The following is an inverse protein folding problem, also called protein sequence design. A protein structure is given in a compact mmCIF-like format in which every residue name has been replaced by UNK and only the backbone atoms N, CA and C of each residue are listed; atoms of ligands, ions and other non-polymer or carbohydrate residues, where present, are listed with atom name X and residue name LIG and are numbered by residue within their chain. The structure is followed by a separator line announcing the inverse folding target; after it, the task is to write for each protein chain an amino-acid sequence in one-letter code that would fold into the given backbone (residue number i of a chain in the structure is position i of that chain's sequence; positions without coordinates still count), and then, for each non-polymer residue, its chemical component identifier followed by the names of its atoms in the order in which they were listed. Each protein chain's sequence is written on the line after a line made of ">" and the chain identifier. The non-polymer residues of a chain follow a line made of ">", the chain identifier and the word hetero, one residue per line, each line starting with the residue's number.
data_IF_806989135756
#
_entry.id   IF_806989135756
#
_cell.length_a   1.000
_cell.length_b   1.000
_cell.length_c   1.000
_cell.angle_alpha   90.00
_cell.angle_beta   90.00
_cell.angle_gamma   90.00
#
_symmetry.space_group_name_H-M   'P 1'
#
loop_
_entity.id
_entity.type
_entity.pdbx_description
1 polymer ?
#
# COMPACT_ATOMS: atom_id res chain seq x y z
N UNK A 1 -12.54 -1.42 7.25
CA UNK A 1 -12.99 -2.57 7.95
C UNK A 1 -14.16 -3.26 7.34
N UNK A 2 -14.07 -4.48 6.91
CA UNK A 2 -15.23 -4.88 6.21
C UNK A 2 -15.63 -6.35 6.72
N UNK A 3 -16.54 -6.58 6.83
CA UNK A 3 -17.64 -7.47 6.74
C UNK A 3 -19.18 -7.66 6.03
N UNK A 4 -19.33 -7.96 4.96
CA UNK A 4 -20.35 -7.97 4.20
C UNK A 4 -20.89 -9.27 3.56
N UNK A 5 -22.07 -9.79 3.48
CA UNK A 5 -22.95 -11.26 2.94
C UNK A 5 -23.16 -11.15 1.82
N UNK A 6 -22.90 -11.76 0.67
CA UNK A 6 -23.50 -12.13 -0.55
C UNK A 6 -25.11 -11.99 0.02
N UNK A 7 -25.76 -11.18 -0.75
CA UNK A 7 -27.50 -11.95 -0.85
C UNK A 7 -27.59 -12.34 -2.13
N UNK A 8 -27.93 -13.42 -2.50
CA UNK A 8 -28.44 -13.97 -4.06
C UNK A 8 -28.47 -15.78 -4.15
N UNK A 9 -29.96 -16.23 -3.13
CA UNK A 9 -30.65 -17.24 -3.79
C UNK A 9 -32.31 -17.26 -3.11
N UNK A 10 -32.81 -16.58 -4.34
CA UNK A 10 -34.24 -16.85 -3.95
C UNK A 10 -35.04 -18.46 -4.31
N UNK A 11 -34.64 -18.50 -2.75
CA UNK A 11 -35.82 -20.82 -2.64
C UNK A 11 -37.66 -19.67 -1.93
N UNK A 12 -38.31 -19.98 -3.38
CA UNK A 12 -39.85 -20.09 -2.78
C UNK A 12 -39.69 -21.13 -1.88
N UNK A 13 -40.55 -21.17 -0.31
CA UNK A 13 -41.17 -22.36 0.69
C UNK A 13 -42.37 -21.49 0.95
N UNK A 14 -43.64 -22.41 1.22
CA UNK A 14 -44.54 -22.04 1.40
C UNK A 14 -45.13 -22.22 2.56
N UNK A 15 -45.32 -20.96 3.30
CA UNK A 15 -45.51 -21.03 4.85
C UNK A 15 -46.62 -21.36 5.26
N UNK A 16 -46.27 -22.60 6.14
CA UNK A 16 -46.91 -23.13 6.98
C UNK A 16 -46.19 -23.48 8.20
N UNK A 17 -46.60 -22.63 9.68
CA UNK A 17 -45.68 -22.76 10.76
C UNK A 17 -44.59 -23.46 10.57
N UNK A 18 -43.34 -22.19 10.67
CA UNK A 18 -42.14 -21.98 11.52
C UNK A 18 -41.94 -21.20 12.31
N UNK A 19 -41.67 -20.85 13.55
CA UNK A 19 -41.10 -20.10 13.96
C UNK A 19 -39.67 -20.26 13.90
N UNK A 20 -39.41 -19.59 12.84
CA UNK A 20 -37.19 -18.74 13.07
C UNK A 20 -37.02 -17.93 13.92
N UNK A 21 -36.16 -18.80 14.19
CA UNK A 21 -35.77 -18.61 16.08
C UNK A 21 -34.49 -17.94 14.83
N UNK A 22 -34.16 -16.48 15.41
CA UNK A 22 -33.21 -15.80 14.46
C UNK A 22 -32.05 -16.27 15.53
N UNK A 23 -31.39 -17.05 14.91
CA UNK A 23 -29.80 -17.34 15.65
C UNK A 23 -29.09 -15.85 15.36
N UNK A 24 -28.76 -15.46 16.36
CA UNK A 24 -27.86 -14.50 16.01
C UNK A 24 -26.43 -14.90 15.72
N UNK A 25 -26.35 -14.50 14.09
CA UNK A 25 -24.98 -14.60 13.25
C UNK A 25 -23.64 -13.88 14.94
N UNK A 26 -23.11 -14.69 15.23
CA UNK A 26 -22.02 -15.18 15.85
C UNK A 26 -20.88 -14.37 14.94
N UNK A 27 -19.94 -13.46 15.14
CA UNK A 27 -18.13 -13.20 15.03
C UNK A 27 -17.51 -13.27 16.24
N UNK A 28 -16.65 -14.12 15.93
CA UNK A 28 -15.43 -14.23 17.12
C UNK A 28 -14.28 -13.14 16.28
N UNK A 29 -14.19 -12.45 17.67
CA UNK A 29 -13.08 -11.50 17.45
C UNK A 29 -11.83 -11.63 18.22
N UNK A 30 -10.80 -11.48 18.10
CA UNK A 30 -9.38 -11.80 18.49
C UNK A 30 -9.42 -10.07 18.92
N UNK A 31 -8.75 -9.94 19.85
CA UNK A 31 -9.02 -8.59 20.97
C UNK A 31 -7.41 -9.08 20.82
N UNK A 32 -6.37 -7.78 20.41
CA UNK A 32 -4.80 -8.08 20.52
C UNK A 32 -4.08 -6.82 20.95
N UNK A 33 -5.38 -5.53 20.77
CA UNK A 33 -5.13 -3.91 21.21
C UNK A 33 -4.76 -3.33 19.85
N UNK A 34 -5.59 -3.70 18.33
CA UNK A 34 -5.71 -3.27 17.30
C UNK A 34 -6.34 -1.64 17.03
N UNK A 35 -6.07 -0.85 16.88
CA UNK A 35 -6.03 0.99 16.91
C UNK A 35 -7.79 0.64 16.44
N UNK A 36 -8.36 -0.27 15.61
CA UNK A 36 -9.45 -0.22 15.23
C UNK A 36 -10.77 -1.35 15.75
N UNK A 37 -10.30 -1.93 17.05
CA UNK A 37 -10.88 -2.63 17.81
C UNK A 37 -12.39 -1.89 18.80
N UNK A 38 -12.09 -0.96 18.74
CA UNK A 38 -13.94 -0.24 19.50
C UNK A 38 -14.57 0.13 18.44
N UNK A 39 -14.39 0.96 16.85
CA UNK A 39 -14.27 0.72 16.06
C UNK A 39 -15.61 -0.66 15.58
N UNK A 40 -14.65 -1.93 15.60
CA UNK A 40 -15.45 -3.17 15.39
C UNK A 40 -16.67 -3.55 16.18
N UNK A 41 -15.88 -3.38 17.38
CA UNK A 41 -17.19 -4.05 18.15
C UNK A 41 -18.55 -2.79 18.65
N UNK A 42 -18.08 -1.49 17.82
CA UNK A 42 -19.49 -0.52 17.53
C UNK A 42 -19.98 -1.15 16.32
N UNK A 43 -19.53 -1.63 14.98
CA UNK A 43 -19.86 -1.67 13.68
C UNK A 43 -20.83 -2.79 14.25
N UNK A 44 -20.67 -4.22 14.14
CA UNK A 44 -20.86 -5.42 14.69
C UNK A 44 -22.56 -5.72 14.36
N UNK A 45 -22.56 -5.14 15.82
CA UNK A 45 -24.32 -5.43 16.86
C UNK A 45 -24.65 -4.36 15.37
N UNK A 46 -24.51 -3.08 15.14
CA UNK A 46 -25.16 -2.51 13.99
C UNK A 46 -25.78 -3.20 12.70
N UNK A 47 -24.99 -4.17 12.28
CA UNK A 47 -25.00 -5.39 11.23
C UNK A 47 -25.76 -6.54 11.41
N UNK A 48 -25.88 -6.41 12.92
CA UNK A 48 -26.89 -7.48 13.60
C UNK A 48 -25.97 -8.96 13.84
N UNK A 49 -24.99 -8.96 14.32
CA UNK A 49 -24.22 -10.03 14.50
C UNK A 49 -23.69 -9.55 16.25
N UNK A 50 -23.56 -10.62 16.66
CA UNK A 50 -22.92 -10.67 18.36
C UNK A 50 -21.61 -11.18 17.99
N UNK A 51 -20.82 -10.51 19.25
CA UNK A 51 -19.64 -10.87 19.45
C UNK A 51 -19.32 -11.99 20.65
N UNK A 52 -17.66 -12.70 19.90
CA UNK A 52 -17.30 -13.31 21.19
C UNK A 52 -15.80 -13.60 21.26
N UNK A 53 -15.61 -12.67 21.96
CA UNK A 53 -13.93 -13.03 22.01
C UNK A 53 -13.24 -13.78 22.35
N UNK A 54 -11.68 -14.03 21.35
CA UNK A 54 -11.00 -15.18 21.76
C UNK A 54 -10.72 -15.36 23.22
N UNK A 55 -10.71 -16.70 23.64
CA UNK A 55 -10.20 -16.46 25.24
C UNK A 55 -8.95 -17.79 24.68
N UNK A 56 -9.15 -19.06 24.08
CA UNK A 56 -8.43 -20.33 23.55
C UNK A 56 -8.51 -20.49 22.37
N UNK A 57 -6.81 -21.44 22.05
CA UNK A 57 -6.74 -21.43 21.15
C UNK A 57 -8.36 -22.22 20.12
N UNK A 58 -8.75 -22.95 20.54
CA UNK A 58 -10.04 -23.27 20.17
C UNK A 58 -11.13 -22.68 19.60
N UNK A 59 -11.61 -21.19 20.26
CA UNK A 59 -12.05 -20.31 19.93
C UNK A 59 -11.81 -19.97 18.25
N UNK A 60 -10.86 -20.00 18.02
CA UNK A 60 -9.93 -19.43 16.76
C UNK A 60 -9.94 -20.72 15.87
N UNK A 61 -10.04 -21.99 15.99
CA UNK A 61 -10.05 -22.86 15.17
C UNK A 61 -11.33 -23.64 14.76
N UNK A 62 -12.68 -23.26 15.77
CA UNK A 62 -14.11 -23.21 15.63
C UNK A 62 -14.30 -22.21 15.20
N UNK A 63 -13.82 -20.94 14.81
CA UNK A 63 -14.82 -19.63 14.54
C UNK A 63 -15.38 -19.51 13.36
N UNK A 64 -16.79 -19.54 12.94
CA UNK A 64 -17.46 -20.15 11.51
C UNK A 64 -17.25 -18.30 10.99
N UNK A 65 -16.65 -17.54 11.75
CA UNK A 65 -16.49 -15.93 11.30
C UNK A 65 -15.62 -15.40 12.51
N UNK A 66 -14.23 -14.90 12.05
CA UNK A 66 -12.71 -14.33 12.86
C UNK A 66 -12.71 -13.58 12.09
N UNK A 67 -12.72 -12.24 12.85
CA UNK A 67 -11.89 -11.13 12.59
C UNK A 67 -10.65 -10.25 13.59
N UNK A 68 -9.73 -10.75 12.66
CA UNK A 68 -8.62 -10.44 13.18
C UNK A 68 -8.31 -8.37 13.02
N UNK A 69 -8.61 -7.60 13.66
CA UNK A 69 -8.49 -6.66 13.99
C UNK A 69 -6.99 -6.04 13.28
N UNK A 70 -7.11 -4.64 12.45
CA UNK A 70 -5.83 -4.30 12.28
C UNK A 70 -5.26 -4.46 10.66
N UNK A 71 -5.47 -3.97 9.59
CA UNK A 71 -4.80 -4.38 8.59
C UNK A 71 -3.18 -4.49 8.35
N UNK A 72 -2.09 -5.16 8.61
CA UNK A 72 -0.89 -5.15 8.35
C UNK A 72 -0.08 -5.52 10.10
N UNK A 73 -1.16 -5.62 11.15
CA UNK A 73 -0.93 -5.46 12.60
C UNK A 73 -0.56 -6.55 13.21
N UNK A 74 0.16 -7.42 11.71
CA UNK A 74 -0.16 -9.08 12.75
C UNK A 74 0.97 -9.29 13.31
N UNK A 75 2.45 -8.60 13.51
CA UNK A 75 3.48 -8.79 14.33
C UNK A 75 3.20 -8.64 15.70
N UNK A 76 2.22 -7.73 16.37
CA UNK A 76 1.44 -7.60 17.04
C UNK A 76 0.64 -8.51 17.40
N UNK A 77 -0.29 -9.02 17.18
CA UNK A 77 -1.43 -10.39 17.23
C UNK A 77 -0.66 -11.35 17.17
N UNK A 78 0.42 -11.83 16.18
CA UNK A 78 1.04 -13.14 17.18
C UNK A 78 2.06 -12.76 18.39
N UNK A 79 2.38 -11.56 18.81
CA UNK A 79 3.07 -11.26 19.94
C UNK A 79 1.92 -11.52 21.36
N UNK A 80 0.78 -11.05 20.91
CA UNK A 80 -0.47 -11.61 21.92
C UNK A 80 -0.33 -12.75 21.95
N UNK A 81 -0.77 -14.01 20.38
CA UNK A 81 -0.80 -15.04 20.30
C UNK A 81 -0.48 -15.87 20.96
N UNK A 82 1.31 -15.60 20.61
CA UNK A 82 1.97 -16.72 21.99
C UNK A 82 1.92 -16.22 23.23
N UNK A 83 2.16 -15.00 23.57
CA UNK A 83 2.00 -14.25 25.14
C UNK A 83 0.95 -15.23 26.17
N UNK A 84 0.24 -15.06 25.17
CA UNK A 84 -1.56 -15.83 25.79
C UNK A 84 -1.65 -16.86 25.63
N UNK A 85 -0.80 -17.69 25.10
CA UNK A 85 -0.72 -19.13 24.78
C UNK A 85 -2.29 -19.45 23.63
N UNK A 86 -2.57 -18.35 22.85
CA UNK A 86 -4.06 -18.30 22.24
C UNK A 86 -3.46 -18.83 20.72
N UNK A 87 -2.10 -18.89 20.10
CA UNK A 87 -1.91 -19.10 19.07
C UNK A 87 -2.41 -20.99 18.95
N UNK A 88 -2.94 -21.25 18.02
CA UNK A 88 -3.23 -22.54 17.68
C UNK A 88 -1.95 -24.01 17.22
N UNK A 89 -1.67 -24.80 17.55
CA UNK A 89 -0.61 -25.68 17.23
C UNK A 89 -0.94 -26.28 15.88
N UNK A 90 -1.98 -25.79 15.51
CA UNK A 90 -2.07 -26.28 13.67
C UNK A 90 -2.37 -25.58 12.93
N UNK A 91 -0.95 -25.42 11.71
CA UNK A 91 -0.71 -24.37 10.90
C UNK A 91 0.24 -25.14 10.16
N UNK A 92 0.26 -24.73 8.56
CA UNK A 92 1.47 -24.94 7.72
C UNK A 92 2.62 -23.53 7.78
N UNK A 93 1.73 -22.75 8.36
CA UNK A 93 2.82 -21.16 7.97
C UNK A 93 3.47 -21.47 9.16
N UNK A 94 5.05 -21.07 8.91
CA UNK A 94 6.11 -20.80 10.25
C UNK A 94 6.62 -19.64 10.16
N UNK A 95 6.37 -18.58 8.76
CA UNK A 95 6.55 -17.05 9.46
C UNK A 95 5.28 -16.20 9.04
N UNK A 96 5.73 -14.81 8.88
CA UNK A 96 4.66 -13.89 8.15
C UNK A 96 5.41 -14.46 6.38
N UNK A 97 3.99 -14.67 5.57
CA UNK A 97 4.57 -14.27 4.32
C UNK A 97 4.33 -13.31 3.68
N UNK A 98 5.54 -13.21 2.85
CA UNK A 98 5.85 -12.29 2.09
C UNK A 98 4.69 -11.83 1.28
N UNK A 99 4.02 -10.70 1.02
CA UNK A 99 3.29 -10.10 0.05
C UNK A 99 3.28 -9.13 -1.32
N UNK A 100 2.83 -9.95 -2.16
CA UNK A 100 2.53 -9.14 -3.53
C UNK A 100 1.95 -8.39 -3.69
N UNK A 101 2.35 -7.36 -4.08
CA UNK A 101 1.02 -6.30 -4.51
C UNK A 101 1.13 -5.63 -5.55
N UNK A 102 -0.43 -5.84 -5.80
CA UNK A 102 -0.60 -5.05 -7.25
C UNK A 102 -0.69 -3.64 -7.32
N UNK A 103 -0.04 -2.63 -7.88
CA UNK A 103 -0.54 -1.23 -8.00
C UNK A 103 -1.17 -0.70 -9.64
N UNK A 104 -2.05 0.05 -9.52
CA UNK A 104 -2.55 0.91 -11.00
C UNK A 104 -2.64 2.10 -10.58
N UNK A 105 -2.03 2.88 -11.27
CA UNK A 105 -2.50 4.67 -11.67
C UNK A 105 -3.94 4.58 -12.08
N UNK A 106 -4.70 5.72 -11.24
CA UNK A 106 -5.62 5.99 -11.86
C UNK A 106 -5.90 7.43 -12.29
N UNK A 107 -5.37 7.70 -13.48
CA UNK A 107 -5.74 9.03 -14.34
C UNK A 107 -7.03 9.57 -14.70
N UNK A 108 -7.17 10.55 -14.87
CA UNK A 108 -8.26 11.33 -15.79
C UNK A 108 -7.86 11.74 -17.31
N UNK A 109 -8.68 10.64 -18.06
CA UNK A 109 -8.36 11.54 -19.66
C UNK A 109 -9.18 12.57 -20.01
N UNK A 110 -8.67 12.96 -21.51
CA UNK A 110 -9.29 14.53 -22.02
C UNK A 110 -11.38 14.69 -22.10
N UNK A 111 -11.50 13.51 -22.19
CA UNK A 111 -12.90 13.22 -21.67
C UNK A 111 -13.55 13.85 -20.37
N UNK A 112 -12.81 13.05 -19.53
CA UNK A 112 -12.93 13.58 -17.32
C UNK A 112 -13.36 11.76 -17.84
N UNK A 113 -13.12 11.04 -18.13
CA UNK A 113 -13.05 9.38 -17.47
C UNK A 113 -11.95 9.21 -16.75
N UNK A 114 -12.11 8.20 -15.94
CA UNK A 114 -10.70 7.47 -15.39
C UNK A 114 -10.76 6.21 -15.98
N UNK A 115 -9.46 6.96 -16.10
CA UNK A 115 -8.58 5.51 -16.75
C UNK A 115 -7.47 4.96 -16.56
N UNK A 116 -6.95 3.41 -16.56
CA UNK A 116 -5.80 3.41 -15.96
C UNK A 116 -4.90 3.59 -17.27
N UNK A 117 -3.71 4.32 -16.69
CA UNK A 117 -2.39 4.17 -17.57
C UNK A 117 -1.64 2.59 -17.77
N UNK A 118 -1.02 1.87 -18.99
CA UNK A 118 -0.30 0.82 -18.66
C UNK A 118 1.22 1.64 -18.83
N UNK A 119 2.05 1.51 -18.38
CA UNK A 119 3.01 2.16 -18.04
C UNK A 119 3.71 2.36 -18.87
N UNK A 120 4.80 3.54 -18.84
CA UNK A 120 5.37 4.60 -20.30
C UNK A 120 4.88 4.46 -21.20
N UNK A 121 3.27 4.49 -21.62
CA UNK A 121 2.48 4.42 -22.79
C UNK A 121 1.11 5.66 -22.56
N UNK A 122 1.28 7.15 -22.89
CA UNK A 122 -0.35 7.16 -23.15
C UNK A 122 -0.93 7.09 -24.50
N UNK A 123 -1.90 5.68 -24.81
CA UNK A 123 -2.89 5.91 -25.14
C UNK A 123 -3.74 4.84 -24.83
N UNK A 124 -4.92 4.74 -24.03
CA UNK A 124 -5.84 3.87 -23.93
C UNK A 124 -6.99 4.49 -24.30
N UNK A 125 -7.64 4.92 -26.01
CA UNK A 125 -8.76 4.68 -26.23
C UNK A 125 -9.17 3.62 -27.01
N UNK A 126 -9.83 3.15 -26.03
CA UNK A 126 -10.81 2.11 -26.61
C UNK A 126 -12.11 3.17 -27.22
N UNK A 127 -12.40 3.37 -28.63
CA UNK A 127 -13.55 3.53 -28.89
C UNK A 127 -14.96 2.92 -28.84
N UNK A 128 -15.54 3.14 -27.95
CA UNK A 128 -16.60 2.81 -27.59
C UNK A 128 -18.09 3.41 -27.53
N UNK A 129 -18.42 3.68 -28.96
CA UNK A 129 -19.83 4.62 -29.15
C UNK A 129 -20.68 4.09 -28.37
N UNK A 130 -20.90 4.71 -27.07
CA UNK A 130 -22.16 4.51 -26.02
C UNK A 130 -22.25 5.84 -24.96
N UNK A 131 -23.15 6.72 -25.43
CA UNK A 131 -22.84 8.43 -24.41
C UNK A 131 -23.74 7.76 -23.05
N UNK A 132 -23.25 8.42 -21.92
CA UNK A 132 -24.23 8.72 -20.18
C UNK A 132 -23.61 7.35 -19.05
N UNK A 133 -22.24 7.41 -18.93
CA UNK A 133 -21.46 6.91 -17.83
C UNK A 133 -19.85 6.92 -17.67
N UNK A 134 -19.52 8.27 -16.84
CA UNK A 134 -17.60 8.09 -16.63
C UNK A 134 -17.68 6.58 -17.05
N UNK A 135 -16.53 6.29 -17.37
CA UNK A 135 -16.24 4.29 -17.61
C UNK A 135 -15.27 4.13 -15.66
N UNK A 136 -15.92 3.80 -15.12
CA UNK A 136 -15.54 3.83 -14.04
C UNK A 136 -14.97 2.01 -13.62
N UNK A 137 -15.37 1.62 -14.86
CA UNK A 137 -15.38 0.25 -14.91
C UNK A 137 -14.08 -0.32 -14.78
N UNK A 138 -12.84 0.71 -15.59
CA UNK A 138 -11.16 -0.09 -15.94
C UNK A 138 -10.97 -0.08 -14.57
N UNK A 139 -10.63 1.45 -13.64
CA UNK A 139 -9.82 0.86 -12.56
C UNK A 139 -10.89 -0.34 -11.76
N UNK A 140 -11.83 -0.82 -11.41
CA UNK A 140 -12.69 -1.26 -11.11
C UNK A 140 -12.53 -3.08 -11.09
N UNK A 141 -12.79 -3.61 -12.55
CA UNK A 141 -12.67 -4.69 -13.42
C UNK A 141 -10.72 -4.99 -12.98
N UNK A 142 -9.98 -4.22 -13.21
CA UNK A 142 -8.42 -4.66 -12.88
C UNK A 142 -8.41 -4.98 -11.46
N UNK A 143 -8.48 -4.08 -10.56
CA UNK A 143 -8.65 -4.14 -9.52
C UNK A 143 -9.33 -5.87 -9.44
N UNK A 144 -10.42 -6.22 -9.65
CA UNK A 144 -10.73 -7.04 -9.24
C UNK A 144 -10.59 -8.46 -10.44
N UNK A 145 -9.64 -8.22 -11.62
CA UNK A 145 -9.06 -9.21 -12.29
C UNK A 145 -7.56 -9.33 -11.03
N UNK A 146 -6.93 -8.50 -10.59
CA UNK A 146 -5.95 -8.75 -9.60
C UNK A 146 -5.82 -9.46 -8.41
N UNK A 147 -7.28 -9.22 -8.12
CA UNK A 147 -7.58 -10.30 -6.71
C UNK A 147 -7.74 -11.70 -6.98
N UNK A 148 -8.26 -11.44 -8.39
CA UNK A 148 -8.76 -13.28 -9.19
C UNK A 148 -7.46 -13.70 -9.26
N UNK A 149 -6.35 -13.36 -9.76
CA UNK A 149 -5.33 -13.54 -9.92
C UNK A 149 -4.36 -13.62 -8.88
N UNK A 150 -4.47 -13.76 -7.39
CA UNK A 150 -4.16 -13.66 -6.42
C UNK A 150 -3.36 -12.61 -5.48
N UNK A 151 -3.39 -11.48 -5.91
CA UNK A 151 -3.14 -9.96 -5.19
C UNK A 151 -3.47 -10.13 -4.00
N UNK A 152 -2.34 -10.01 -3.18
CA UNK A 152 -2.27 -9.87 -1.36
C UNK A 152 -2.90 -8.71 -0.89
N UNK A 153 -2.76 -7.39 -1.90
CA UNK A 153 -3.28 -6.15 -1.45
C UNK A 153 -3.22 -5.50 -2.93
N UNK A 154 -3.92 -4.54 -3.35
CA UNK A 154 -4.30 -3.56 -4.63
C UNK A 154 -4.07 -2.23 -3.85
N UNK A 155 -3.06 -1.44 -4.67
CA UNK A 155 -3.18 0.02 -4.07
C UNK A 155 -3.08 0.56 -5.45
N UNK A 156 -3.91 1.67 -5.42
CA UNK A 156 -4.36 3.17 -6.17
C UNK A 156 -3.80 4.18 -6.38
N UNK A 157 -2.86 4.05 -7.31
CA UNK A 157 -2.27 5.97 -7.03
C UNK A 157 -3.44 6.38 -7.89
N UNK A 158 -4.00 7.49 -7.34
CA UNK A 158 -4.84 8.63 -7.83
C UNK A 158 -4.19 9.81 -7.69
N UNK A 159 -3.87 9.70 -9.22
CA UNK A 159 -3.21 10.77 -9.77
C UNK A 159 -4.50 11.68 -10.93
N UNK A 160 -5.16 11.87 -10.63
CA UNK A 160 -6.41 12.77 -11.15
C UNK A 160 -5.94 13.96 -11.08
N UNK A 161 -6.54 14.96 -11.83
CA UNK A 161 -6.93 16.00 -12.21
C UNK A 161 -7.64 17.33 -11.27
N UNK A 162 -8.52 16.48 -10.81
CA UNK A 162 -9.38 16.64 -10.06
C UNK A 162 -9.74 17.41 -8.63
N UNK A 163 -9.18 18.89 -8.56
CA UNK A 163 -8.44 19.73 -7.46
C UNK A 163 -9.93 20.89 -7.11
N UNK A 164 -10.49 20.62 -8.20
CA UNK A 164 -12.22 21.42 -7.79
C UNK A 164 -13.10 20.82 -7.57
N UNK A 165 -13.69 19.19 -7.41
CA UNK A 165 -14.59 18.33 -6.85
C UNK A 165 -14.76 18.50 -5.36
N UNK A 166 -16.38 18.77 -4.71
CA UNK A 166 -16.15 18.67 -3.63
C UNK A 166 -15.59 16.74 -3.00
N UNK A 167 -15.52 16.70 -2.44
CA UNK A 167 -14.39 15.41 -1.42
C UNK A 167 -15.82 14.61 -1.83
N UNK A 168 -17.05 14.30 -1.56
CA UNK A 168 -18.16 13.15 -1.48
C UNK A 168 -17.93 12.94 -3.18
N UNK A 169 -17.67 13.80 -4.08
CA UNK A 169 -18.17 13.49 -5.40
C UNK A 169 -16.96 13.08 -6.17
N UNK A 170 -15.38 12.54 -5.68
CA UNK A 170 -14.29 12.25 -6.08
C UNK A 170 -14.24 11.46 -6.78
N UNK A 171 -13.58 10.66 -7.73
CA UNK A 171 -14.22 9.70 -8.78
C UNK A 171 -13.38 8.66 -8.22
N UNK A 172 -12.28 8.94 -7.22
CA UNK A 172 -11.61 8.18 -6.59
C UNK A 172 -12.30 7.29 -5.47
N UNK A 173 -13.18 7.97 -4.64
CA UNK A 173 -14.34 7.24 -3.72
C UNK A 173 -15.13 6.53 -4.55
N UNK A 174 -15.76 6.89 -5.59
CA UNK A 174 -16.43 5.89 -6.00
C UNK A 174 -15.85 4.31 -6.91
N UNK A 175 -14.87 4.44 -6.99
CA UNK A 175 -13.36 3.35 -7.55
C UNK A 175 -13.54 2.71 -6.74
N UNK A 176 -13.15 3.32 -5.70
CA UNK A 176 -13.03 2.16 -4.38
C UNK A 176 -14.12 1.72 -3.59
N UNK A 177 -15.51 2.73 -3.74
CA UNK A 177 -16.73 1.85 -2.97
C UNK A 177 -17.15 0.26 -4.14
N UNK A 178 -17.04 0.71 -5.34
CA UNK A 178 -17.71 -0.36 -6.23
C UNK A 178 -16.24 -1.61 -6.43
N UNK A 179 -15.30 -1.14 -6.36
CA UNK A 179 -14.38 -2.33 -5.54
C UNK A 179 -14.23 -2.98 -4.35
N UNK A 180 -14.62 -1.88 -3.99
CA UNK A 180 -14.87 -2.72 -2.51
C UNK A 180 -16.01 -4.05 -2.07
N UNK A 181 -16.67 -4.05 -3.28
CA UNK A 181 -17.90 -4.72 -3.72
C UNK A 181 -17.51 -6.21 -3.27
N UNK A 182 -15.96 -6.25 -4.26
CA UNK A 182 -16.25 -7.74 -5.09
C UNK A 182 -14.45 -8.33 -4.78
N UNK A 183 -13.91 -7.17 -4.47
CA UNK A 183 -12.70 -7.35 -3.64
C UNK A 183 -11.95 -7.95 -2.09
N UNK A 184 -11.55 -8.82 -1.64
CA UNK A 184 -11.91 -9.15 -0.45
C UNK A 184 -10.29 -9.24 -0.18
N UNK A 185 -9.63 -8.25 -0.43
CA UNK A 185 -8.24 -7.90 -0.10
C UNK A 185 -7.84 -6.68 0.39
N UNK A 186 -6.69 -6.31 1.27
CA UNK A 186 -6.21 -4.65 1.46
C UNK A 186 -6.45 -3.87 0.38
N UNK A 187 -7.56 -2.72 0.87
CA UNK A 187 -7.20 -1.55 -0.25
C UNK A 187 -6.05 -0.39 -0.33
N UNK A 188 -5.27 -0.16 -0.81
CA UNK A 188 -4.76 0.88 -0.31
C UNK A 188 -4.62 2.11 -1.31
N UNK A 189 -4.59 3.40 -1.26
CA UNK A 189 -5.24 4.78 -1.78
C UNK A 189 -4.12 5.41 -1.60
N UNK A 190 -3.34 6.38 -2.80
CA UNK A 190 -2.32 7.36 -2.27
C UNK A 190 -2.31 8.40 -3.68
N UNK A 191 -2.39 9.77 -2.90
CA UNK A 191 -2.75 10.70 -4.18
C UNK A 191 -3.82 11.53 -3.37
N UNK A 192 -3.71 12.59 -3.39
CA UNK A 192 -4.57 13.74 -2.86
C UNK A 192 -4.62 13.72 -1.46
N UNK A 193 -4.27 13.19 -0.20
CA UNK A 193 -4.67 13.00 0.91
C UNK A 193 -3.59 13.81 1.70
N UNK A 194 -4.37 15.32 1.21
CA UNK A 194 -3.74 16.52 2.00
C UNK A 194 -4.78 17.51 2.92
N UNK A 195 -4.59 18.45 3.05
CA UNK A 195 -5.41 19.64 3.62
C UNK A 195 -5.97 19.83 2.19
N UNK A 196 -7.40 20.64 2.14
CA UNK A 196 -7.26 21.29 1.06
C UNK A 196 -8.92 21.97 1.35
N UNK A 197 -9.31 23.16 0.31
CA UNK A 197 -10.42 23.67 0.45
C UNK A 197 -11.07 23.66 -0.74
N UNK A 198 -12.06 23.32 -0.83
CA UNK A 198 -12.86 23.32 -2.05
C UNK A 198 -13.39 24.07 -2.96
N UNK A 199 -13.26 24.41 -4.24
CA UNK A 199 -13.19 25.94 -5.07
C UNK A 199 -15.12 25.90 -5.44
N UNK A 200 -15.80 24.90 -5.29
CA UNK A 200 -17.28 24.88 -5.88
C UNK A 200 -18.29 26.09 -5.63
N UNK A 201 -18.18 26.87 -6.51
CA UNK A 201 -19.21 28.12 -7.12
C UNK A 201 -20.20 28.02 -7.15
N UNK A 202 -21.28 27.37 -5.85
CA UNK A 202 -22.13 27.37 -5.74
C UNK A 202 -22.44 27.86 -4.47
N UNK A 203 -22.01 27.75 -3.11
CA UNK A 203 -22.40 27.77 -1.70
C UNK A 203 -21.24 27.37 -0.93
N UNK A 204 -20.48 27.93 -0.45
CA UNK A 204 -19.45 28.16 0.94
C UNK A 204 -18.06 27.19 0.25
N UNK A 205 -16.92 28.36 0.20
CA UNK A 205 -15.50 27.48 0.58
C UNK A 205 -15.92 26.77 1.70
N UNK A 206 -15.53 25.17 1.25
CA UNK A 206 -15.65 24.25 2.39
C UNK A 206 -14.23 23.80 2.51
N UNK A 207 -13.64 24.11 3.60
CA UNK A 207 -11.69 23.38 4.39
C UNK A 207 -12.19 22.19 4.46
N UNK A 208 -11.13 20.96 4.25
CA UNK A 208 -11.40 19.88 4.98
C UNK A 208 -9.56 19.22 5.23
N UNK A 209 -9.54 19.06 6.38
CA UNK A 209 -8.71 18.95 6.82
C UNK A 209 -7.71 17.17 6.21
N UNK A 210 -7.13 17.19 6.27
CA UNK A 210 -6.42 15.53 5.97
C UNK A 210 -7.11 14.41 6.68
N UNK A 211 -7.54 14.61 8.01
CA UNK A 211 -7.95 13.39 8.60
C UNK A 211 -9.61 13.10 7.77
N UNK A 212 -10.28 14.71 7.36
CA UNK A 212 -11.52 14.07 7.28
C UNK A 212 -11.13 13.63 5.76
N UNK A 213 -10.30 13.71 4.86
CA UNK A 213 -9.87 13.09 3.91
C UNK A 213 -9.66 11.91 3.80
N UNK A 214 -9.17 11.33 4.79
CA UNK A 214 -8.41 9.66 5.10
C UNK A 214 -10.23 9.69 5.38
N UNK A 215 -10.73 9.84 6.53
CA UNK A 215 -12.01 9.23 6.95
C UNK A 215 -13.00 9.05 5.68
N UNK A 216 -13.04 9.91 4.42
CA UNK A 216 -13.82 9.41 3.73
C UNK A 216 -13.30 8.30 2.62
N UNK A 217 -12.37 9.00 2.28
CA UNK A 217 -10.99 7.03 1.19
C UNK A 217 -11.61 5.82 2.50
N UNK A 218 -11.68 6.32 3.66
CA UNK A 218 -11.94 4.85 4.49
C UNK A 218 -13.07 3.92 4.53
N UNK A 219 -14.18 5.44 4.63
CA UNK A 219 -15.80 5.11 4.48
C UNK A 219 -16.08 4.28 3.25
N UNK A 220 -15.36 4.67 2.32
CA UNK A 220 -15.35 4.37 0.46
C UNK A 220 -14.87 3.65 0.02
N UNK A 221 -14.01 2.23 1.42
CA UNK A 221 -13.20 1.21 0.68
C UNK A 221 -11.95 0.97 1.27
N UNK A 222 -11.46 2.05 0.59
CA UNK A 222 -9.75 2.22 1.44
C UNK A 222 -9.78 1.78 3.18
N UNK A 223 -8.62 0.74 2.97
CA UNK A 223 -8.28 -0.06 4.08
C UNK A 223 -6.89 0.93 4.82
N UNK A 224 -6.15 1.32 3.92
CA UNK A 224 -4.50 2.30 4.13
C UNK A 224 -4.97 3.75 3.08
N UNK A 225 -4.09 4.44 3.11
CA UNK A 225 -3.68 5.60 3.08
C UNK A 225 -2.31 6.19 2.88
N UNK A 226 -2.07 6.50 1.98
CA UNK A 226 -0.60 6.35 1.15
C UNK A 226 -0.23 7.79 1.37
N UNK A 227 0.95 8.59 2.00
CA UNK A 227 0.82 9.89 2.35
C UNK A 227 2.39 9.96 1.31
N UNK A 228 2.65 10.83 0.39
CA UNK A 228 3.98 11.24 -0.35
C UNK A 228 4.38 12.88 0.68
N UNK A 229 4.54 14.21 -0.56
CA UNK A 229 4.89 14.86 -0.09
C UNK A 229 4.62 15.23 1.27
N UNK A 230 3.53 15.41 2.05
CA UNK A 230 3.44 15.76 3.15
C UNK A 230 4.20 15.23 3.93
N UNK A 231 4.48 13.85 4.11
CA UNK A 231 5.39 13.28 4.70
C UNK A 231 6.67 13.84 5.01
N UNK A 232 7.56 13.93 4.13
CA UNK A 232 8.43 14.68 3.24
C UNK A 232 8.52 16.07 5.00
N UNK A 233 7.71 17.16 4.52
CA UNK A 233 7.64 18.31 5.03
C UNK A 233 7.14 17.67 6.88
N UNK A 234 6.42 17.13 7.12
CA UNK A 234 6.24 16.51 8.35
C UNK A 234 7.82 15.87 9.09
N UNK A 235 8.68 15.30 8.06
CA UNK A 235 9.70 14.56 8.57
C UNK A 235 10.66 15.71 8.95
N UNK A 236 10.65 16.99 7.93
CA UNK A 236 12.03 18.10 7.97
C UNK A 236 11.49 19.13 9.31
N UNK A 237 10.16 18.95 9.54
CA UNK A 237 9.33 19.71 10.61
C UNK A 237 9.81 19.10 11.70
N UNK A 238 10.07 17.81 11.76
CA UNK A 238 10.32 17.15 13.24
C UNK A 238 11.45 16.56 13.49
N UNK A 239 12.54 16.88 12.25
CA UNK A 239 13.84 16.87 12.56
C UNK A 239 14.38 18.29 13.26
N UNK A 240 14.13 18.89 12.51
CA UNK A 240 14.49 20.68 12.90
C UNK A 240 14.33 20.54 14.56
N UNK A 241 12.57 19.98 14.70
CA UNK A 241 12.33 21.03 15.93
C UNK A 241 12.62 19.82 17.45
N UNK A 242 12.74 18.51 16.94
CA UNK A 242 12.89 17.53 17.71
C UNK A 242 11.73 17.28 18.41
N UNK A 243 10.65 17.62 17.84
CA UNK A 243 8.97 17.89 18.36
C UNK A 243 7.96 17.19 17.63
N UNK A 244 6.93 16.25 18.34
CA UNK A 244 5.78 15.52 17.70
C UNK A 244 4.84 16.75 17.88
N UNK A 245 4.42 17.29 16.50
CA UNK A 245 3.02 18.33 17.25
C UNK A 245 1.82 17.91 17.23
N UNK A 246 1.44 16.72 16.95
CA UNK A 246 0.33 16.45 16.78
C UNK A 246 -0.27 16.62 15.65
N UNK A 247 0.03 17.89 14.60
CA UNK A 247 -0.78 18.63 13.62
C UNK A 247 -0.88 17.74 12.01
N UNK A 248 0.88 17.08 12.62
CA UNK A 248 0.76 16.83 10.42
C UNK A 248 -0.10 15.17 10.54
N UNK A 249 -0.44 15.38 8.95
CA UNK A 249 -1.28 13.74 8.39
C UNK A 249 -1.04 12.63 9.19
N UNK A 250 0.40 12.09 9.55
CA UNK A 250 0.38 11.21 9.47
C UNK A 250 0.04 11.07 11.08
N UNK A 251 0.32 12.18 11.99
CA UNK A 251 -0.03 11.91 13.46
C UNK A 251 -1.64 11.53 13.84
N UNK A 252 -1.92 13.09 13.04
CA UNK A 252 -3.27 12.92 12.84
C UNK A 252 -4.60 11.49 12.59
N UNK A 253 -3.80 11.31 11.59
CA UNK A 253 -4.56 9.97 10.93
C UNK A 253 -4.47 8.59 12.34
N UNK A 254 -2.98 8.84 12.34
CA UNK A 254 -2.41 7.34 12.87
C UNK A 254 -3.15 7.36 14.42
N UNK A 255 -3.04 8.37 15.21
CA UNK A 255 -4.01 8.54 16.33
C UNK A 255 -5.19 8.10 16.52
N UNK A 256 -6.10 8.06 15.48
CA UNK A 256 -7.38 7.96 14.97
C UNK A 256 -8.01 6.10 14.69
N UNK A 257 -6.95 6.18 13.56
CA UNK A 257 -6.83 4.71 12.79
C UNK A 257 -6.09 3.84 13.03
N UNK A 258 -4.81 4.39 14.00
CA UNK A 258 -3.93 3.35 14.19
C UNK A 258 -2.54 3.46 13.01
N UNK A 259 -1.62 3.39 13.64
CA UNK A 259 -0.32 3.58 12.20
C UNK A 259 -0.39 2.61 11.07
N UNK A 260 -1.43 1.76 11.26
CA UNK A 260 -1.75 0.39 10.15
C UNK A 260 -2.18 1.11 9.05
N UNK A 261 -2.74 2.29 9.73
CA UNK A 261 -4.07 2.71 8.35
C UNK A 261 -3.19 3.45 7.44
N UNK A 262 -1.59 3.76 8.09
CA UNK A 262 -1.17 5.25 7.50
C UNK A 262 -0.04 4.39 6.66
N UNK A 263 0.44 4.33 5.27
CA UNK A 263 1.58 4.41 4.38
C UNK A 263 2.10 5.54 3.71
N UNK A 264 3.82 4.99 4.02
CA UNK A 264 4.45 6.43 3.46
C UNK A 264 5.25 6.68 2.02
N UNK A 265 4.63 6.72 1.44
CA UNK A 265 5.32 6.91 0.04
C UNK A 265 6.69 7.22 -0.10
N UNK A 266 8.02 7.02 -0.18
CA UNK A 266 8.87 7.34 -0.22
C UNK A 266 9.71 7.54 -1.64
N UNK A 267 10.12 8.77 -2.31
CA UNK A 267 10.71 8.64 -3.60
C UNK A 267 11.79 9.44 -4.06
N UNK A 268 12.83 8.48 -3.44
CA UNK A 268 14.25 8.77 -3.57
C UNK A 268 14.72 8.05 -4.67
N UNK A 269 16.41 9.45 -4.81
CA UNK A 269 17.02 9.40 -6.20
C UNK A 269 18.22 8.79 -5.52
N UNK A 270 19.25 8.05 -6.25
CA UNK A 270 20.49 8.39 -5.44
C UNK A 270 21.62 9.26 -5.79
N UNK A 271 22.29 9.88 -5.16
CA UNK A 271 23.45 10.68 -5.02
C UNK A 271 24.71 10.04 -4.65
N UNK A 272 25.42 9.73 -5.84
CA UNK A 272 26.86 9.04 -5.19
C UNK A 272 27.97 10.28 -4.90
N UNK A 273 28.46 10.15 -3.77
CA UNK A 273 29.61 10.52 -3.09
C UNK A 273 30.83 10.22 -3.07
N UNK A 274 31.48 10.96 -3.13
CA UNK A 274 32.96 10.93 -2.82
C UNK A 274 33.72 9.79 -1.34
N UNK A 275 32.97 10.45 -0.35
CA UNK A 275 33.26 10.37 0.59
C UNK A 275 32.22 10.26 1.63
N UNK A 276 31.66 9.68 2.67
CA UNK A 276 30.10 9.42 3.31
C UNK A 276 30.77 10.60 4.35
N UNK A 277 31.35 11.08 4.81
CA UNK A 277 31.41 12.86 5.18
C UNK A 277 31.05 14.08 4.74
N UNK A 278 30.91 13.91 3.40
CA UNK A 278 30.70 14.81 2.17
C UNK A 278 29.64 15.68 2.30
N UNK A 279 28.33 14.60 3.01
CA UNK A 279 27.08 15.33 3.23
C UNK A 279 26.63 14.89 4.93
N UNK A 280 25.72 15.10 5.39
CA UNK A 280 25.43 15.33 6.75
C UNK A 280 24.08 13.59 6.80
N UNK A 281 23.55 12.93 5.49
CA UNK A 281 22.89 12.36 5.43
C UNK A 281 23.25 10.93 5.59
N UNK A 282 23.04 9.74 5.62
CA UNK A 282 23.24 8.29 6.04
C UNK A 282 23.69 8.20 4.32
N UNK A 283 25.17 8.09 4.44
CA UNK A 283 25.71 7.06 3.08
C UNK A 283 25.58 5.50 3.48
N UNK A 284 25.68 5.03 2.26
CA UNK A 284 25.86 3.49 2.08
C UNK A 284 27.27 3.35 1.21
N UNK A 285 27.93 2.16 1.20
CA UNK A 285 28.86 1.58 -0.03
C UNK A 285 27.81 1.00 -0.57
N UNK A 286 28.01 1.40 -2.07
CA UNK A 286 27.13 0.69 -3.27
C UNK A 286 27.07 -0.55 -3.73
N UNK A 287 26.82 -1.40 -3.24
CA UNK A 287 26.68 -3.23 -3.86
C UNK A 287 26.28 -3.42 -5.39
N UNK A 288 25.43 -2.89 -5.52
CA UNK A 288 24.87 -2.93 -6.80
C UNK A 288 24.72 -1.49 -7.85
N UNK A 289 25.64 -1.08 -8.61
CA UNK A 289 25.43 0.32 -9.17
C UNK A 289 25.06 0.25 -10.36
N UNK A 290 24.22 -0.41 -10.49
CA UNK A 290 23.49 -0.95 -12.18
C UNK A 290 22.62 0.20 -12.46
N UNK A 291 23.00 1.51 -13.08
CA UNK A 291 22.30 2.38 -13.94
C UNK A 291 23.67 3.02 -14.34
N UNK A 292 23.66 3.28 -15.19
CA UNK A 292 24.67 4.10 -16.13
C UNK A 292 23.46 5.53 -16.40
N UNK A 293 23.53 6.27 -15.93
CA UNK A 293 22.73 7.50 -16.82
C UNK A 293 24.15 8.14 -18.28
N UNK A 294 23.04 8.06 -19.14
CA UNK A 294 23.79 8.08 -20.62
C UNK A 294 24.28 7.05 -21.80
N UNK A 295 23.42 7.05 -22.63
CA UNK A 295 23.76 6.00 -23.84
C UNK A 295 23.65 4.77 -24.21
N UNK A 296 22.92 4.01 -24.96
CA UNK A 296 22.50 2.83 -25.48
C UNK A 296 24.29 2.49 -26.02
N UNK A 297 25.13 2.82 -26.40
CA UNK A 297 26.09 2.12 -27.60
C UNK A 297 27.18 1.89 -26.01
N UNK A 298 27.19 2.05 -24.90
CA UNK A 298 27.96 1.80 -23.91
C UNK A 298 28.01 0.35 -23.34
N UNK A 299 26.73 0.36 -23.21
CA UNK A 299 26.51 -1.14 -22.11
C UNK A 299 26.96 -2.41 -23.26
N UNK A 300 27.00 -2.79 -24.61
CA UNK A 300 27.40 -3.91 -24.54
C UNK A 300 29.10 -4.10 -24.39
N UNK A 301 30.14 -2.84 -24.23
CA UNK A 301 31.29 -3.49 -24.20
C UNK A 301 31.49 -3.99 -22.50
N UNK A 302 30.51 -3.38 -21.22
CA UNK A 302 31.06 -3.23 -19.88
C UNK A 302 30.37 -4.90 -18.95
N UNK A 303 30.02 -5.91 -19.80
CA UNK A 303 30.24 -7.02 -18.94
C UNK A 303 31.51 -7.48 -17.89
N UNK A 304 30.78 -6.69 -16.59
CA UNK A 304 31.58 -6.64 -15.22
C UNK A 304 32.31 -5.30 -14.91
N UNK A 305 32.06 -4.51 -15.29
CA UNK A 305 33.10 -3.16 -14.58
C UNK A 305 32.03 -1.81 -14.24
N UNK A 306 30.76 -2.18 -13.29
CA UNK A 306 30.75 -1.12 -12.67
C UNK A 306 30.49 -1.56 -11.39
N UNK A 307 31.08 -1.20 -10.62
CA UNK A 307 31.25 -1.56 -8.93
C UNK A 307 31.50 -0.07 -8.38
N UNK A 308 30.89 1.21 -9.10
CA UNK A 308 31.12 2.32 -8.91
C UNK A 308 30.30 3.23 -9.63
N UNK A 309 30.08 4.39 -8.69
CA UNK A 309 29.49 5.56 -9.58
C UNK A 309 29.73 5.71 -11.02
N UNK A 310 29.60 7.20 -12.09
CA UNK A 310 30.35 7.70 -13.17
C UNK A 310 31.55 8.15 -13.22
N UNK A 311 31.98 8.95 -11.83
CA UNK A 311 33.38 9.13 -11.42
C UNK A 311 33.87 7.71 -10.75
N UNK A 312 33.93 6.92 -10.09
CA UNK A 312 34.39 6.05 -9.29
C UNK A 312 34.04 5.79 -8.52
N UNK A 313 32.65 6.81 -7.88
CA UNK A 313 32.31 6.86 -6.52
C UNK A 313 31.76 5.37 -5.63
N UNK A 314 32.50 4.89 -4.54
CA UNK A 314 32.13 3.84 -4.19
C UNK A 314 30.54 3.91 -2.92
N UNK A 315 30.56 4.95 -2.86
CA UNK A 315 29.53 5.45 -1.98
C UNK A 315 28.21 6.32 -2.80
N UNK A 316 27.03 6.65 -1.82
CA UNK A 316 25.92 7.32 -2.08
C UNK A 316 24.83 7.37 -1.00
N UNK A 317 24.20 7.96 -0.94
CA UNK A 317 22.87 8.58 -0.35
C UNK A 317 21.76 8.49 -1.30
N UNK A 318 20.83 8.47 -0.41
CA UNK A 318 19.26 8.83 -1.43
C UNK A 318 18.23 9.55 -1.04
N UNK A 319 18.68 11.25 -1.93
CA UNK A 319 17.78 12.06 -1.74
C UNK A 319 16.19 11.85 -2.05
N UNK A 320 15.57 12.23 -1.15
CA UNK A 320 14.00 12.20 -1.28
C UNK A 320 13.33 13.38 -1.81
N UNK A 321 12.21 13.20 -2.85
CA UNK A 321 12.04 14.02 -3.46
C UNK A 321 10.35 14.50 -3.06
N UNK A 322 10.13 15.00 -3.84
CA UNK A 322 8.30 15.68 -3.36
C UNK A 322 7.80 16.27 -4.59
N UNK A 323 6.56 16.17 -4.93
CA UNK A 323 5.92 16.85 -5.84
C UNK A 323 5.74 15.79 -7.35
N UNK A 324 5.95 14.50 -7.15
CA UNK A 324 6.04 13.08 -7.78
C UNK A 324 7.19 12.67 -8.12
N UNK A 325 8.67 13.26 -7.41
CA UNK A 325 10.24 12.87 -8.02
C UNK A 325 10.10 14.51 -8.59
N UNK A 326 9.63 15.74 -8.41
CA UNK A 326 10.07 16.93 -9.55
C UNK A 326 10.95 17.81 -8.91
N UNK A 327 10.76 17.68 -7.24
CA UNK A 327 11.71 18.73 -6.61
C UNK A 327 12.25 17.61 -5.59
N UNK A 328 13.26 18.21 -5.49
CA UNK A 328 14.77 17.40 -4.54
C UNK A 328 14.33 18.06 -2.94
N UNK A 329 14.53 17.50 -2.07
CA UNK A 329 14.57 18.26 -1.02
C UNK A 329 15.83 17.89 0.58
N UNK A 330 16.13 18.59 0.97
CA UNK A 330 17.64 18.61 1.83
C UNK A 330 16.74 17.33 3.01
N UNK A 331 16.88 16.13 2.63
CA UNK A 331 16.75 15.01 3.61
C UNK A 331 16.74 13.16 2.80
N UNK A 332 17.66 12.66 3.56
CA UNK A 332 17.86 11.01 2.99
C UNK A 332 17.02 10.47 3.23
N UNK A 333 16.72 9.16 2.55
CA UNK A 333 15.64 8.59 2.88
C UNK A 333 15.88 7.66 4.24
N UNK A 334 16.76 7.60 4.16
CA UNK A 334 17.25 6.92 5.99
C UNK A 334 16.47 8.08 6.72
N UNK A 335 16.91 8.81 6.74
CA UNK A 335 16.49 10.02 7.63
C UNK A 335 14.81 10.64 7.43
N UNK A 336 13.70 10.28 6.41
CA UNK A 336 12.60 10.38 6.44
C UNK A 336 12.19 9.15 7.04
N UNK A 337 12.55 8.09 6.50
CA UNK A 337 12.30 6.73 6.67
C UNK A 337 12.30 6.47 8.71
N UNK A 338 12.84 7.09 9.55
CA UNK A 338 12.96 7.35 10.64
C UNK A 338 12.00 7.83 11.65
N UNK A 339 12.04 9.33 10.88
CA UNK A 339 11.53 10.21 11.28
C UNK A 339 9.60 10.05 10.80
N UNK A 340 9.47 9.57 9.93
CA UNK A 340 8.04 8.73 9.79
C UNK A 340 7.54 7.53 10.55
N UNK A 341 8.34 7.03 10.99
CA UNK A 341 8.27 5.58 12.01
C UNK A 341 7.37 6.35 13.08
N UNK A 342 8.31 7.44 13.63
CA UNK A 342 8.19 8.66 14.47
C UNK A 342 6.97 9.05 14.33
N UNK A 343 6.41 9.75 13.75
CA UNK A 343 5.26 10.20 13.54
C UNK A 343 4.40 9.58 13.38
N UNK A 344 4.07 8.71 13.07
CA UNK A 344 3.04 6.99 13.48
C UNK A 344 2.58 6.91 11.62
N UNK A 345 3.90 6.64 11.13
CA UNK A 345 3.60 5.74 9.74
C UNK A 345 3.64 3.93 10.13
N UNK A 346 2.70 3.26 9.61
CA UNK A 346 2.74 2.14 10.14
C UNK A 346 3.23 1.14 8.81
N UNK A 347 4.00 1.59 7.91
CA UNK A 347 3.81 1.29 6.35
C UNK A 347 4.98 2.09 5.73
N UNK A 348 6.17 1.39 4.84
CA UNK A 348 6.62 2.48 4.03
C UNK A 348 6.41 1.44 2.85
N UNK A 349 5.75 2.33 1.68
CA UNK A 349 6.01 2.04 0.48
C UNK A 349 7.24 2.36 -0.14
N UNK A 350 8.36 2.16 -0.38
CA UNK A 350 9.78 2.62 -0.55
C UNK A 350 9.96 2.78 -2.22
N UNK A 351 9.73 3.79 -3.43
CA UNK A 351 9.71 3.29 -4.66
C UNK A 351 11.34 3.78 -4.84
N UNK A 352 11.65 3.81 -6.35
CA UNK A 352 13.06 4.23 -6.59
C UNK A 352 13.20 4.92 -8.09
N UNK A 353 13.15 6.16 -7.89
CA UNK A 353 13.13 6.85 -9.17
C UNK A 353 13.74 6.47 -10.11
N UNK A 354 15.45 5.89 -9.98
CA UNK A 354 16.30 5.49 -10.88
C UNK A 354 16.45 3.97 -11.49
N UNK A 355 15.15 3.78 -11.08
CA UNK A 355 14.46 2.02 -11.11
C UNK A 355 13.40 1.99 -11.86
N UNK A 356 12.75 3.31 -11.89
CA UNK A 356 11.16 3.04 -12.68
C UNK A 356 11.28 3.03 -13.65
N UNK A 357 10.51 2.13 -14.24
CA UNK A 357 9.91 1.81 -15.41
C UNK A 357 11.38 0.81 -16.35
N UNK A 358 12.57 1.25 -16.09
CA UNK A 358 13.74 0.14 -16.20
C UNK A 358 13.94 -0.87 -16.26
N UNK A 359 12.88 -2.40 -15.99
CA UNK A 359 12.52 -3.59 -15.19
C UNK A 359 13.89 -4.22 -14.81
N UNK A 360 15.31 -3.50 -14.29
CA UNK A 360 16.01 -3.99 -13.79
C UNK A 360 15.95 -4.65 -12.48
N UNK A 361 15.20 -4.84 -12.06
CA UNK A 361 14.98 -5.03 -10.55
C UNK A 361 14.51 -4.12 -9.83
N UNK A 362 14.48 -4.68 -8.35
CA UNK A 362 14.41 -3.15 -7.28
C UNK A 362 15.82 -3.20 -6.78
N UNK A 363 16.05 -1.47 -6.49
CA UNK A 363 17.22 -1.50 -5.61
C UNK A 363 17.31 -1.72 -4.58
N UNK A 364 18.10 -3.39 -4.23
CA UNK A 364 18.01 -3.70 -3.68
C UNK A 364 19.60 -3.28 -2.05
N UNK A 365 20.16 -2.34 -2.64
CA UNK A 365 20.78 -1.70 -1.44
C UNK A 365 20.20 -0.48 -0.75
N UNK A 366 19.22 0.16 -1.13
CA UNK A 366 18.25 0.93 -0.82
C UNK A 366 17.24 -0.01 -0.18
N UNK A 367 16.75 -0.63 -0.46
CA UNK A 367 15.54 -1.71 0.00
C UNK A 367 16.06 -2.02 1.30
N UNK A 368 17.15 -2.64 1.42
CA UNK A 368 18.38 -3.20 2.42
C UNK A 368 18.23 -1.85 3.41
N UNK A 369 19.19 -0.42 3.09
CA UNK A 369 19.03 0.31 3.86
C UNK A 369 18.16 0.73 5.01
N UNK A 370 17.07 0.73 4.18
CA UNK A 370 15.35 1.19 5.06
C UNK A 370 15.13 0.01 5.67
N UNK A 371 14.87 -0.67 5.28
CA UNK A 371 14.33 -2.34 5.82
C UNK A 371 15.18 -2.86 6.92
N UNK A 372 16.17 -2.33 6.80
CA UNK A 372 17.18 -2.73 8.27
C UNK A 372 17.26 -1.72 9.33
N UNK A 373 16.57 -0.61 9.42
CA UNK A 373 16.61 0.44 10.17
C UNK A 373 15.29 1.07 10.75
N UNK A 374 14.13 0.27 10.10
CA UNK A 374 12.87 0.87 10.96
C UNK A 374 12.11 -0.64 11.36
N UNK A 375 11.21 -0.47 12.34
CA UNK A 375 10.58 -1.61 12.81
C UNK A 375 9.55 -1.75 12.27
N UNK A 376 8.87 -0.46 11.29
CA UNK A 376 7.78 -1.14 10.25
C UNK A 376 7.82 -1.43 9.56
N UNK A 377 6.81 -2.48 8.63
CA UNK A 377 7.16 -3.37 7.26
C UNK A 377 7.43 -1.89 5.89
N UNK A 378 7.96 -2.63 4.98
CA UNK A 378 8.87 -1.79 4.03
C UNK A 378 8.39 -2.75 2.68
N UNK A 379 7.77 -1.66 1.73
CA UNK A 379 7.17 -2.55 0.49
C UNK A 379 8.11 -2.30 -0.06
N UNK A 380 9.10 -2.87 -0.99
CA UNK A 380 9.69 -2.52 -2.13
C UNK A 380 9.26 -2.17 -3.39
N UNK A 381 9.35 -0.94 -4.46
CA UNK A 381 8.63 -0.78 -5.19
C UNK A 381 9.52 0.11 -6.50
N UNK A 382 9.26 -0.48 -7.91
CA UNK A 382 9.70 0.22 -8.45
C UNK A 382 10.91 -0.77 -9.42
N UNK A 383 10.96 -0.91 -10.45
CA UNK A 383 11.89 -1.98 -11.21
C UNK A 383 11.89 -3.42 -11.82
N UNK A 384 10.70 -3.99 -10.87
CA UNK A 384 10.46 -4.93 -10.83
C UNK A 384 10.06 -5.42 -12.33
N UNK A 385 10.41 -6.70 -13.08
CA UNK A 385 10.22 -7.09 -14.46
C UNK A 385 9.72 -8.56 -14.51
N UNK A 386 10.52 -9.57 -13.60
CA UNK A 386 9.97 -11.20 -13.54
C UNK A 386 10.45 -11.58 -12.51
N UNK A 387 9.23 -12.97 -12.28
CA UNK A 387 9.64 -13.15 -11.27
C UNK A 387 10.92 -13.59 -10.11
N UNK A 388 12.09 -13.48 -10.87
CA UNK A 388 13.39 -13.47 -9.98
C UNK A 388 13.37 -12.53 -9.38
N UNK A 389 13.34 -11.32 -9.64
CA UNK A 389 13.37 -9.67 -8.99
C UNK A 389 12.63 -9.76 -7.54
N UNK A 390 11.97 -10.39 -7.65
CA UNK A 390 10.78 -10.51 -6.21
C UNK A 390 11.47 -11.86 -5.10
N UNK A 391 11.57 -12.27 -5.71
CA UNK A 391 12.96 -13.98 -4.69
C UNK A 391 13.80 -12.77 -4.26
N UNK A 392 14.80 -12.46 -5.80
CA UNK A 392 15.89 -11.57 -5.01
C UNK A 392 15.87 -10.46 -3.90
N UNK A 393 14.62 -9.69 -4.04
CA UNK A 393 14.20 -8.77 -3.11
C UNK A 393 13.88 -9.37 -1.70
N UNK A 394 13.23 -10.07 -1.72
CA UNK A 394 12.99 -11.27 -0.31
C UNK A 394 14.15 -12.02 0.39
N UNK A 395 15.13 -11.94 -0.36
CA UNK A 395 16.49 -13.19 -0.21
C UNK A 395 17.21 -11.99 0.23
N UNK A 396 17.55 -11.12 -0.05
CA UNK A 396 18.70 -10.13 0.14
C UNK A 396 18.47 -8.96 1.13
N UNK A 397 16.74 -8.54 1.38
CA UNK A 397 16.55 -7.51 2.22
C UNK A 397 15.70 -8.10 3.36
N UNK A 398 15.18 -7.11 4.42
CA UNK A 398 13.85 -7.37 5.13
C UNK A 398 12.65 -7.02 4.89
N UNK A 399 12.47 -6.65 3.04
CA UNK A 399 11.19 -6.18 3.03
C UNK A 399 10.03 -7.18 3.08
N UNK A 400 9.14 -6.78 3.27
CA UNK A 400 7.76 -7.23 3.67
C UNK A 400 6.83 -7.73 3.19
N UNK A 401 6.82 -6.52 1.74
CA UNK A 401 6.17 -7.07 0.45
C UNK A 401 7.09 -6.67 -0.94
N UNK A 402 6.47 -6.72 -2.08
CA UNK A 402 7.34 -6.06 -2.96
C UNK A 402 6.12 -5.55 -4.02
N UNK A 403 5.94 -4.44 -4.35
CA UNK A 403 5.01 -4.01 -5.39
C UNK A 403 5.45 -4.19 -6.72
N UNK A 404 4.32 -4.69 -7.54
CA UNK A 404 4.53 -3.68 -9.13
C UNK A 404 3.24 -3.24 -9.67
N UNK A 405 3.74 -2.98 -10.56
CA UNK A 405 2.34 -2.18 -11.85
C UNK A 405 2.40 -2.37 -13.10
N UNK A 406 3.21 -2.01 -13.77
CA UNK A 406 3.73 -2.45 -15.11
C UNK A 406 3.41 -3.49 -15.68
N UNK A 407 3.95 -4.29 -14.80
CA UNK A 407 4.30 -5.99 -15.74
C UNK A 407 3.06 -6.58 -15.16
N UNK A 408 1.97 -6.42 -14.15
CA UNK A 408 0.56 -7.05 -14.02
C UNK A 408 -0.15 -6.52 -14.80
N UNK A 409 -0.56 -4.81 -15.19
CA UNK A 409 -1.70 -4.71 -16.06
C UNK A 409 -1.20 -5.23 -17.64
N UNK A 410 0.03 -5.10 -17.85
CA UNK A 410 0.20 -5.64 -19.35
C UNK A 410 0.34 -7.33 -19.72
N UNK A 411 0.16 -7.57 -18.45
CA UNK A 411 0.28 -9.33 -18.46
C UNK A 411 1.76 -9.91 -19.19
N UNK A 412 2.88 -8.95 -19.10
CA UNK A 412 4.31 -10.10 -19.08
C UNK A 412 4.45 -11.15 -17.82
N UNK A 413 4.11 -10.90 -16.54
CA UNK A 413 4.39 -11.31 -15.62
C UNK A 413 2.81 -11.49 -15.18
N UNK A 414 2.01 -12.87 -14.94
CA UNK A 414 1.40 -13.04 -14.09
C UNK A 414 1.25 -12.83 -12.36
N UNK A 415 0.68 -12.56 -12.13
CA UNK A 415 0.85 -13.03 -10.36
C UNK A 415 0.89 -14.12 -9.83
N UNK A 416 0.06 -15.16 -10.13
CA UNK A 416 0.25 -16.61 -10.32
C UNK A 416 1.94 -16.96 -9.90
N UNK A 417 2.86 -16.74 -11.10
CA UNK A 417 3.60 -17.38 -11.55
C UNK A 417 4.66 -16.42 -10.56
N UNK A 418 4.90 -14.95 -9.93
CA UNK A 418 5.51 -14.78 -8.93
C UNK A 418 5.13 -15.84 -7.39
N UNK A 419 4.11 -16.06 -7.65
CA UNK A 419 3.59 -16.68 -6.45
C UNK A 419 4.16 -18.01 -6.23
N UNK A 420 3.88 -18.63 -7.59
CA UNK A 420 4.90 -19.82 -7.97
C UNK A 420 5.96 -20.10 -7.41
N UNK A 421 6.86 -18.90 -8.11
CA UNK A 421 8.42 -19.08 -8.01
C UNK A 421 8.55 -18.64 -6.76
N UNK A 422 8.24 -18.00 -6.01
CA UNK A 422 8.34 -17.91 -4.55
C UNK A 422 8.25 -18.61 -3.53
N UNK A 423 6.95 -19.53 -4.02
CA UNK A 423 7.32 -20.96 -3.34
C UNK A 423 8.52 -21.81 -3.78
N UNK A 424 8.74 -21.93 -4.73
CA UNK A 424 9.84 -22.78 -5.53
C UNK A 424 11.19 -22.21 -4.27
N UNK A 425 11.10 -20.95 -4.46
CA UNK A 425 12.22 -21.06 -3.86
C UNK A 425 12.05 -21.17 -1.85
N UNK A 426 11.27 -21.66 -1.29
CA UNK A 426 10.80 -21.33 -0.41
C UNK A 426 10.61 -20.15 0.16
N UNK A 427 9.73 -19.61 -0.40
CA UNK A 427 9.42 -17.75 0.07
C UNK A 427 8.08 -18.33 0.10
N UNK A 428 7.47 -18.25 1.52
CA UNK A 428 6.39 -18.23 2.42
C UNK A 428 5.63 -17.44 1.99
N UNK A 429 5.11 -17.47 1.06
CA UNK A 429 3.37 -16.93 0.43
C UNK A 429 2.44 -17.32 0.19
N UNK A 430 1.09 -16.39 0.64
CA UNK A 430 -0.09 -16.88 0.08
C UNK A 430 -0.47 -17.26 -1.33
N UNK A 431 -1.48 -18.94 -1.03
CA UNK A 431 -1.39 -19.42 -2.61
C UNK A 431 -2.64 -19.06 -2.68
#
# INVERSE_FOLDING_TARGET
>A
MRIFLSRHTHFYFSISSFRFFYVPLVVTLLDYGAGNVSSIRNALPHLGFSIKDVKTPGDILNADRLIFPGVGAFAPAMDVLNKTGQKPMEGKASKLAKRVIACLDVRTNDKGDLVVTKGDQYDVREQSNENEVRNLGKPVDLAGQYYKDGADEISFLNITGFRDFPLGDLPMIHVLRYTSENVFVPLTVGGGIRDFTDATGRYMLRYYSSLEVAAEYFRSGADKISIGSDAVYAAEEFIKSGVKTGKSSLEQISRVYGKQAVVVSIDPRRVYVNHPDDVPYKVIRVTNPGMPVFSPLFSLLCHGLNEHGPNGEEHAWYQCTVSGGREGRPIGAYELAKAVEELGAGEILLNCIDCDGQGKGFDTDLVKLISDSVGIPVIASSGAATPEHFSEVFETTNASAALAAGIFHRKEVPIQSVKEHLVEKSIEVRM
#
